data_IF_665278282356
#
_entry.id   IF_665278282356
#
_cell.length_a   1.000
_cell.length_b   1.000
_cell.length_c   1.000
_cell.angle_alpha   90.00
_cell.angle_beta   90.00
_cell.angle_gamma   90.00
#
_symmetry.space_group_name_H-M   'P 1'
#
loop_
_entity.id
_entity.type
_entity.pdbx_description
1 polymer ?
#
# COMPACT_ATOMS: atom_id res chain seq x y z
N UNK A 1 3.10 8.29 -15.24
CA UNK A 1 1.74 8.66 -14.76
C UNK A 1 2.22 7.80 -13.38
N UNK A 2 1.51 8.85 -12.21
CA UNK A 2 2.32 8.70 -10.90
C UNK A 2 0.51 8.01 -10.24
N UNK A 3 0.34 6.33 -11.04
CA UNK A 3 -0.74 5.78 -10.06
C UNK A 3 -0.29 5.28 -8.55
N UNK A 4 -1.45 5.84 -8.29
CA UNK A 4 -1.32 5.58 -6.57
C UNK A 4 -1.79 4.19 -6.62
N UNK A 5 -1.36 3.26 -5.24
CA UNK A 5 -1.60 1.69 -5.20
C UNK A 5 -2.98 1.95 -4.04
N UNK A 6 -3.21 3.12 -3.83
CA UNK A 6 -3.99 3.27 -3.01
C UNK A 6 -5.42 3.69 -3.40
N UNK A 7 -6.57 4.01 -2.79
CA UNK A 7 -7.57 4.81 -2.95
C UNK A 7 -7.90 6.08 -2.16
N UNK A 8 -7.55 6.84 -2.10
CA UNK A 8 -7.47 8.33 -1.38
C UNK A 8 -8.78 8.36 -0.81
N UNK A 9 -10.07 8.59 -1.70
CA UNK A 9 -11.32 8.33 -1.35
C UNK A 9 -11.62 7.37 -0.04
N UNK A 10 -11.26 6.09 0.22
CA UNK A 10 -11.29 5.09 0.61
C UNK A 10 -10.69 5.12 2.24
N UNK A 11 -9.45 5.66 2.10
CA UNK A 11 -8.74 6.30 3.08
C UNK A 11 -9.05 7.02 4.11
N UNK A 12 -9.72 8.39 3.20
CA UNK A 12 -10.46 8.92 4.32
C UNK A 12 -11.59 8.93 4.52
N UNK A 13 -12.61 8.03 3.85
CA UNK A 13 -13.86 7.44 4.71
C UNK A 13 -13.45 6.70 6.30
N UNK A 14 -12.26 6.27 6.10
CA UNK A 14 -12.05 5.03 6.68
C UNK A 14 -11.65 6.11 8.19
N UNK A 15 -10.92 7.22 8.40
CA UNK A 15 -10.07 8.08 9.01
C UNK A 15 -11.38 8.97 9.59
N UNK A 16 -12.29 9.54 8.59
CA UNK A 16 -13.87 10.14 8.95
C UNK A 16 -14.14 9.14 9.91
N UNK A 17 -14.49 7.64 9.72
CA UNK A 17 -14.59 7.02 10.72
C UNK A 17 -14.24 7.08 12.26
N UNK A 18 -13.33 7.34 12.51
CA UNK A 18 -12.43 7.41 13.48
C UNK A 18 -12.36 9.11 13.88
N UNK A 19 -13.34 9.68 13.40
CA UNK A 19 -13.13 11.56 13.86
C UNK A 19 -11.71 12.02 13.32
N UNK A 20 -11.05 11.54 12.39
CA UNK A 20 -9.46 11.72 11.83
C UNK A 20 -10.11 12.50 10.60
N UNK A 21 -9.17 13.34 10.36
CA UNK A 21 -8.65 13.78 8.85
C UNK A 21 -7.53 12.92 8.26
N UNK A 22 -7.21 12.98 6.89
CA UNK A 22 -6.08 12.42 6.29
C UNK A 22 -4.99 13.70 5.64
N UNK A 23 -3.81 14.44 5.69
CA UNK A 23 -3.36 14.93 5.42
C UNK A 23 -2.70 14.79 3.75
N UNK A 24 -2.45 15.59 2.58
CA UNK A 24 -1.89 15.22 1.81
C UNK A 24 -0.28 14.05 1.97
N UNK A 25 0.61 14.98 2.88
CA UNK A 25 1.32 13.83 3.11
C UNK A 25 1.29 12.81 3.58
N UNK A 26 0.43 12.17 4.50
CA UNK A 26 -0.08 11.11 5.09
C UNK A 26 -1.01 10.11 3.92
N UNK A 27 -1.30 10.44 2.90
CA UNK A 27 -1.96 10.01 1.65
C UNK A 27 -0.56 9.50 0.95
N UNK A 28 0.63 10.32 0.37
CA UNK A 28 1.84 10.32 0.03
C UNK A 28 2.70 9.30 0.66
N UNK A 29 2.93 9.17 2.13
CA UNK A 29 3.58 7.77 3.07
C UNK A 29 2.90 7.11 2.65
N UNK A 30 1.41 6.88 2.62
CA UNK A 30 0.98 5.73 3.05
C UNK A 30 0.81 4.68 1.53
N UNK A 31 1.21 5.78 0.48
CA UNK A 31 1.88 5.21 -1.01
C UNK A 31 3.22 4.81 -1.37
N UNK A 32 4.14 4.97 -0.89
CA UNK A 32 5.02 4.59 -0.32
C UNK A 32 5.67 3.01 0.44
N UNK A 33 4.68 3.32 1.30
CA UNK A 33 4.52 2.60 2.46
C UNK A 33 4.12 1.04 1.85
N UNK A 34 2.71 1.25 0.37
CA UNK A 34 2.03 -0.17 0.15
C UNK A 34 3.42 0.06 -1.01
N UNK A 35 3.69 0.62 -1.50
CA UNK A 35 4.74 0.33 -2.51
C UNK A 35 6.32 -0.19 -2.30
N UNK A 36 6.77 -0.04 -1.05
CA UNK A 36 7.70 -1.04 -0.58
C UNK A 36 7.23 -2.17 -0.16
N UNK A 37 6.07 -2.74 0.60
CA UNK A 37 5.36 -3.47 0.80
C UNK A 37 5.35 -4.62 -0.33
N UNK A 38 5.46 -4.07 -0.88
CA UNK A 38 5.04 -4.80 -2.92
C UNK A 38 5.97 -5.27 -3.01
N UNK A 39 6.92 -4.04 -3.09
CA UNK A 39 8.91 -4.30 -3.79
C UNK A 39 9.01 -5.70 -2.72
N UNK A 40 9.36 -5.57 -1.43
CA UNK A 40 9.22 -6.57 -0.25
C UNK A 40 8.50 -8.33 -0.72
N UNK A 41 7.14 -7.94 -1.34
CA UNK A 41 6.59 -9.20 -1.17
C UNK A 41 7.12 -9.96 -2.78
N UNK A 42 7.60 -9.12 -4.25
CA UNK A 42 8.44 -9.57 -5.23
C UNK A 42 9.47 -9.78 -5.01
N UNK A 43 10.23 -9.38 -3.84
CA UNK A 43 11.57 -10.19 -3.89
C UNK A 43 11.45 -11.16 -2.90
N UNK A 44 10.33 -11.93 -2.18
CA UNK A 44 9.87 -13.06 -1.36
C UNK A 44 9.26 -13.84 -2.50
N UNK A 45 8.69 -13.55 -3.02
CA UNK A 45 8.26 -14.55 -4.61
C UNK A 45 9.30 -14.98 -5.50
N UNK A 46 9.87 -14.20 -5.67
CA UNK A 46 10.94 -14.21 -6.48
C UNK A 46 12.32 -15.20 -6.05
N UNK A 47 12.66 -14.90 -5.19
CA UNK A 47 13.47 -15.49 -3.69
C UNK A 47 13.07 -17.18 -3.47
N UNK A 48 11.53 -17.18 -3.50
CA UNK A 48 11.00 -18.41 -3.53
C UNK A 48 9.95 -19.22 -4.84
N UNK A 49 11.17 -18.84 -6.16
CA UNK A 49 10.57 -19.44 -7.50
C UNK A 49 9.40 -18.96 -7.83
N UNK A 50 8.81 -18.17 -7.33
CA UNK A 50 7.10 -17.77 -7.95
C UNK A 50 7.03 -16.91 -7.98
N UNK A 51 6.05 -16.70 -9.48
CA UNK A 51 5.37 -15.79 -10.36
C UNK A 51 4.14 -14.43 -9.42
N UNK A 52 3.74 -15.39 -8.47
CA UNK A 52 2.79 -14.77 -7.65
C UNK A 52 3.13 -14.64 -6.35
N UNK A 53 2.26 -13.26 -6.19
CA UNK A 53 2.66 -12.71 -4.43
C UNK A 53 1.77 -13.97 -3.68
N UNK A 54 2.20 -14.07 -2.50
CA UNK A 54 0.84 -15.03 -1.99
C UNK A 54 0.71 -13.77 -0.45
N UNK A 55 -0.44 -13.87 0.49
CA UNK A 55 -0.50 -12.99 1.71
C UNK A 55 0.39 -13.44 2.55
N UNK A 56 1.60 -14.71 2.62
CA UNK A 56 2.55 -14.70 3.26
C UNK A 56 3.96 -13.85 2.99
N UNK A 57 3.47 -13.59 1.73
CA UNK A 57 4.76 -12.64 0.94
C UNK A 57 4.55 -10.77 1.60
N UNK A 58 3.20 -10.84 1.94
CA UNK A 58 3.15 -9.12 2.25
C UNK A 58 3.46 -9.08 3.80
#
# INVERSE_FOLDING_TARGET
MADSYIVKSKIREYAKSKDMNVSAEADEALNSAVEELLSKAVARAEGNSRKTIKGRDI
#
